data_IF_672703462175
#
_entry.id   IF_672703462175
#
_cell.length_a   1.000
_cell.length_b   1.000
_cell.length_c   1.000
_cell.angle_alpha   90.00
_cell.angle_beta   90.00
_cell.angle_gamma   90.00
#
_symmetry.space_group_name_H-M   'P 1'
#
loop_
_entity.id
_entity.type
_entity.pdbx_description
1 polymer ?
#
# COMPACT_ATOMS: atom_id res chain seq x y z
N UNK A 1 -16.08 3.73 -6.15
CA UNK A 1 -15.46 4.98 -6.32
C UNK A 1 -14.32 4.48 -6.68
N UNK A 2 -13.16 5.01 -7.53
CA UNK A 2 -12.04 5.27 -7.48
C UNK A 2 -11.53 5.79 -6.44
N UNK A 3 -10.35 5.64 -5.64
CA UNK A 3 -10.10 6.07 -4.84
C UNK A 3 -8.48 6.15 -4.18
N UNK A 4 -7.68 5.02 -5.89
CA UNK A 4 -6.39 5.23 -5.97
C UNK A 4 -5.95 5.23 -7.48
N UNK A 5 -4.56 4.95 -8.07
CA UNK A 5 -4.90 5.00 -9.47
C UNK A 5 -5.38 3.28 -9.80
N UNK A 6 -4.90 2.11 -8.78
CA UNK A 6 -5.49 0.98 -8.72
C UNK A 6 -6.25 0.03 -7.90
N UNK A 7 -7.21 1.13 -6.80
CA UNK A 7 -7.57 1.02 -6.06
C UNK A 7 -9.41 1.74 -5.66
N UNK A 8 -10.37 1.06 -5.93
CA UNK A 8 -11.24 1.57 -5.63
C UNK A 8 -12.55 0.73 -4.87
N UNK A 9 -13.34 1.36 -4.10
CA UNK A 9 -14.28 0.73 -3.20
C UNK A 9 -15.79 0.59 -3.96
N UNK A 10 -16.11 -0.74 -3.19
CA UNK A 10 -17.53 -0.88 -3.94
C UNK A 10 -18.42 -1.33 -2.96
N UNK A 11 -20.15 -1.39 -3.11
CA UNK A 11 -20.52 -2.11 -1.59
C UNK A 11 -20.69 -3.50 -2.45
N UNK A 12 -20.90 -4.55 -1.11
CA UNK A 12 -21.37 -5.86 -1.11
C UNK A 12 -22.41 -5.98 -1.08
N UNK A 13 -23.07 -7.20 -1.53
CA UNK A 13 -24.57 -7.39 -1.55
C UNK A 13 -25.04 -7.64 0.00
N UNK A 14 -24.15 -7.81 1.22
CA UNK A 14 -24.34 -7.46 2.29
C UNK A 14 -24.12 -6.32 2.91
N UNK A 15 -24.29 -5.31 1.87
CA UNK A 15 -24.44 -3.59 2.31
C UNK A 15 -23.14 -3.31 2.69
N UNK A 16 -21.93 -3.78 2.96
CA UNK A 16 -20.66 -3.33 3.45
C UNK A 16 -20.10 -2.40 2.31
N UNK A 17 -19.40 -1.57 2.74
CA UNK A 17 -18.43 -0.81 1.45
C UNK A 17 -16.63 -1.92 1.56
N UNK A 18 -16.38 -2.12 0.67
CA UNK A 18 -15.00 -3.06 0.28
C UNK A 18 -13.80 -2.44 -0.55
N UNK A 19 -13.00 -2.62 -0.59
CA UNK A 19 -11.57 -2.16 -1.06
C UNK A 19 -11.52 -3.24 -2.37
N UNK A 20 -11.43 -2.63 -3.82
CA UNK A 20 -11.37 -3.97 -4.56
C UNK A 20 -10.07 -3.13 -5.34
N UNK A 21 -9.26 -4.21 -6.12
CA UNK A 21 -8.15 -3.81 -6.91
C UNK A 21 -9.21 -3.25 -8.16
N UNK A 22 -8.57 -1.93 -9.05
CA UNK A 22 -9.59 -1.62 -10.09
C UNK A 22 -8.97 -2.39 -11.35
N UNK A 23 -8.17 -2.83 -11.57
CA UNK A 23 -7.56 -3.90 -12.63
C UNK A 23 -7.91 -5.25 -12.59
N UNK A 24 -7.84 -5.69 -11.88
CA UNK A 24 -8.02 -7.67 -11.55
C UNK A 24 -9.44 -7.65 -10.80
N UNK A 25 -10.02 -6.68 -9.95
CA UNK A 25 -10.86 -7.01 -9.21
C UNK A 25 -10.79 -8.04 -7.72
N UNK A 26 -9.59 -8.34 -7.35
CA UNK A 26 -9.40 -8.95 -6.26
C UNK A 26 -10.03 -7.61 -5.21
N UNK A 27 -10.51 -8.52 -4.31
CA UNK A 27 -10.90 -8.36 -3.10
C UNK A 27 -9.96 -8.01 -1.93
N UNK A 28 -9.60 -6.79 -1.34
CA UNK A 28 -9.03 -6.56 -0.30
C UNK A 28 -9.63 -6.74 1.24
N UNK A 29 -10.35 -5.87 1.47
CA UNK A 29 -10.81 -5.58 2.82
C UNK A 29 -11.82 -4.82 2.89
N UNK A 30 -12.66 -4.54 4.36
CA UNK A 30 -13.47 -3.53 4.57
C UNK A 30 -12.75 -2.38 4.23
N UNK A 31 -13.83 -1.36 3.81
CA UNK A 31 -12.94 0.41 3.50
C UNK A 31 -12.52 1.00 5.23
N UNK A 32 -12.67 0.20 5.86
CA UNK A 32 -12.44 0.66 7.50
C UNK A 32 -11.20 0.02 8.06
N UNK A 33 -10.48 -0.50 6.91
CA UNK A 33 -9.32 -1.56 7.13
C UNK A 33 -8.04 -1.09 6.48
N UNK A 34 -6.65 -1.31 6.78
CA UNK A 34 -5.66 -0.66 5.90
C UNK A 34 -5.35 -2.00 4.73
N UNK A 35 -5.93 -1.52 3.57
CA UNK A 35 -5.48 -2.75 2.39
C UNK A 35 -4.42 -2.94 2.18
N UNK A 36 -3.14 -2.33 2.76
CA UNK A 36 -1.79 -2.21 2.96
C UNK A 36 -1.60 -3.87 3.68
N UNK A 37 -1.85 -4.02 4.77
CA UNK A 37 -2.16 -5.51 5.33
C UNK A 37 -2.52 -6.90 4.88
N UNK A 38 -3.38 -6.52 3.66
CA UNK A 38 -3.77 -7.55 2.81
C UNK A 38 -3.41 -7.39 1.02
N UNK A 39 -2.44 -7.27 1.22
CA UNK A 39 -1.30 -6.93 -0.40
C UNK A 39 -0.08 -7.78 0.17
N UNK A 40 0.40 -8.18 -0.69
CA UNK A 40 1.47 -8.98 -1.19
C UNK A 40 2.73 -7.64 -0.83
N UNK A 41 3.21 -7.88 0.19
CA UNK A 41 4.28 -7.03 1.13
C UNK A 41 5.54 -7.48 0.95
N UNK A 42 6.76 -6.45 0.15
CA UNK A 42 8.19 -6.78 0.00
C UNK A 42 9.20 -5.50 0.76
N UNK A 43 9.97 -5.96 1.43
CA UNK A 43 11.20 -5.03 1.54
C UNK A 43 12.03 -5.05 0.64
N UNK A 44 12.20 -3.98 0.07
CA UNK A 44 13.47 -3.95 -1.25
C UNK A 44 14.51 -3.20 -0.23
N UNK A 45 15.70 -3.21 -0.67
CA UNK A 45 17.39 -2.91 -0.24
C UNK A 45 17.20 -2.03 -1.28
N UNK A 46 17.36 -0.93 -1.18
CA UNK A 46 18.16 0.63 -2.24
C UNK A 46 18.97 0.40 -2.84
N UNK A 47 19.88 -0.24 -1.79
CA UNK A 47 21.51 -0.74 -2.42
C UNK A 47 21.15 -1.45 -3.73
N UNK A 48 20.30 -2.26 -3.78
CA UNK A 48 20.17 -3.10 -5.30
C UNK A 48 19.56 -2.73 -6.03
N UNK A 49 19.24 -0.76 -5.78
CA UNK A 49 18.52 -0.30 -6.95
C UNK A 49 19.49 0.46 -7.52
N UNK A 50 19.87 0.10 -8.60
CA UNK A 50 20.89 1.31 -9.40
C UNK A 50 20.65 2.48 -9.43
N UNK A 51 21.57 3.33 -9.64
CA UNK A 51 20.94 5.09 -9.32
C UNK A 51 20.69 5.42 -8.52
N UNK A 52 20.42 4.69 -7.26
CA UNK A 52 19.35 5.18 -6.02
C UNK A 52 20.58 5.56 -4.85
N UNK A 53 21.72 5.89 -4.98
CA UNK A 53 22.74 5.89 -4.51
C UNK A 53 23.03 7.24 -4.10
N UNK A 54 23.03 8.12 -2.74
CA UNK A 54 23.35 9.99 -2.61
C UNK A 54 24.05 10.02 -3.33
N UNK A 55 24.79 10.90 -4.28
CA UNK A 55 25.14 11.73 -4.88
C UNK A 55 26.39 12.04 -3.45
N UNK A 56 25.99 12.45 -1.94
CA UNK A 56 26.72 12.71 -1.12
C UNK A 56 27.53 11.84 -0.73
N UNK A 57 27.23 10.36 -1.09
CA UNK A 57 27.87 8.96 -0.53
C UNK A 57 27.48 8.43 0.57
N UNK A 58 26.75 9.32 1.28
CA UNK A 58 25.99 8.89 2.71
C UNK A 58 25.00 7.06 2.63
N UNK A 59 25.52 6.51 3.43
CA UNK A 59 24.71 4.66 3.63
C UNK A 59 23.25 5.32 3.16
N UNK A 60 22.59 4.49 2.94
CA UNK A 60 20.69 4.34 2.78
C UNK A 60 20.59 3.73 4.04
N UNK A 61 19.44 4.49 4.17
CA UNK A 61 19.13 4.58 5.88
C UNK A 61 17.73 3.87 5.87
N UNK A 62 16.75 3.65 4.69
CA UNK A 62 15.40 3.29 5.13
C UNK A 62 15.75 2.14 3.71
N UNK A 63 14.62 1.32 3.89
CA UNK A 63 13.80 0.51 2.83
C UNK A 63 13.28 1.19 2.26
N UNK A 64 12.36 0.03 0.80
CA UNK A 64 11.05 0.36 -0.13
C UNK A 64 10.09 -0.52 0.78
N UNK A 65 9.13 -0.29 1.15
CA UNK A 65 7.77 -1.29 1.38
C UNK A 65 7.26 -1.13 -0.04
N UNK A 66 7.53 -2.43 -0.44
CA UNK A 66 6.66 -1.97 -2.44
C UNK A 66 5.18 -2.80 -1.64
N UNK A 67 3.88 -2.81 -2.11
CA UNK A 67 2.72 -3.48 -1.82
C UNK A 67 2.06 -3.34 -2.98
N UNK A 68 1.85 -4.74 -3.19
CA UNK A 68 1.51 -5.59 -4.82
C UNK A 68 -0.22 -5.63 -4.47
N UNK A 69 -0.92 -6.08 -5.72
CA UNK A 69 -2.05 -6.76 -5.59
C UNK A 69 -1.70 -8.56 -5.71
N UNK A 70 -2.66 -8.95 -5.12
CA UNK A 70 -2.29 -10.30 -5.06
C UNK A 70 -3.07 -11.24 -6.23
N UNK A 71 -4.15 -10.02 -6.80
CA UNK A 71 -4.75 -11.31 -7.58
C UNK A 71 -3.88 -10.93 -9.32
N UNK A 72 -2.91 -9.76 -9.45
CA UNK A 72 -2.57 -9.11 -10.91
C UNK A 72 -1.01 -8.76 -10.47
N UNK A 73 -0.30 -8.97 -9.52
CA UNK A 73 0.75 -8.07 -9.23
C UNK A 73 1.12 -6.77 -9.35
N UNK A 74 -0.04 -6.00 -9.81
CA UNK A 74 0.23 -4.57 -9.56
C UNK A 74 0.78 -3.95 -8.70
N UNK A 75 1.86 -2.95 -8.67
CA UNK A 75 2.53 -2.11 -7.91
C UNK A 75 1.01 -1.22 -7.32
N UNK A 76 0.92 -1.24 -6.43
CA UNK A 76 0.19 -0.31 -5.20
C UNK A 76 0.32 0.78 -4.71
N UNK A 77 1.20 0.54 -4.03
CA UNK A 77 1.97 1.71 -3.34
C UNK A 77 3.40 1.35 -2.96
N UNK A 78 4.55 2.17 -3.12
CA UNK A 78 6.13 1.85 -2.08
C UNK A 78 5.91 3.23 -1.14
N UNK A 79 6.26 2.82 -0.04
CA UNK A 79 6.32 3.41 1.64
C UNK A 79 7.63 3.43 1.48
N UNK A 80 8.35 4.37 2.37
CA UNK A 80 9.88 5.05 2.82
C UNK A 80 10.16 3.98 4.26
N UNK A 81 10.48 3.20 4.99
CA UNK A 81 10.53 2.69 6.21
C UNK A 81 12.19 2.72 6.85
N UNK A 82 12.25 4.02 7.77
CA UNK A 82 13.53 3.98 8.44
C UNK A 82 13.54 3.07 9.74
N UNK A 83 14.18 1.53 9.45
CA UNK A 83 14.56 0.84 10.78
C UNK A 83 14.86 1.52 12.54
N UNK A 84 15.87 2.85 11.82
CA UNK A 84 16.36 3.66 13.07
C UNK A 84 15.31 4.72 13.41
N UNK A 85 14.57 5.18 13.04
CA UNK A 85 13.99 6.11 13.35
C UNK A 85 12.15 5.84 13.64
N UNK A 86 11.74 4.80 12.41
CA UNK A 86 9.80 4.66 13.04
C UNK A 86 10.00 3.59 13.38
N UNK A 87 8.81 3.90 14.02
CA UNK A 87 8.14 2.25 15.14
C UNK A 87 7.56 0.95 14.56
N UNK A 88 7.60 0.02 14.94
CA UNK A 88 7.35 -1.05 14.57
C UNK A 88 5.95 -1.53 14.19
N UNK A 89 5.55 -0.31 15.32
CA UNK A 89 3.98 -0.24 15.07
C UNK A 89 2.97 0.72 13.82
N UNK A 90 3.81 1.30 13.52
CA UNK A 90 3.63 2.11 12.48
C UNK A 90 4.68 2.02 11.41
N UNK A 91 5.02 0.64 11.25
CA UNK A 91 5.90 0.06 10.04
C UNK A 91 5.00 -0.05 8.94
N UNK A 92 3.75 -0.39 8.78
CA UNK A 92 2.44 -0.06 7.97
C UNK A 92 1.79 1.03 8.31
N UNK A 93 2.65 1.87 7.50
CA UNK A 93 1.52 3.10 6.96
C UNK A 93 0.14 3.16 6.57
N UNK A 94 -1.13 3.43 7.43
CA UNK A 94 -2.57 3.95 7.21
C UNK A 94 -2.84 5.49 6.36
N UNK A 95 -2.48 4.98 4.86
CA UNK A 95 -2.64 6.55 4.26
C UNK A 95 -3.74 6.57 3.64
N UNK A 96 -4.59 5.80 3.47
CA UNK A 96 -6.17 6.22 2.86
C UNK A 96 -7.23 5.49 3.72
N UNK A 97 -7.61 6.49 4.56
CA UNK A 97 -8.75 6.40 5.13
C UNK A 97 -10.05 7.05 4.70
N UNK A 98 -11.06 6.21 4.43
CA UNK A 98 -12.17 6.49 3.81
C UNK A 98 -13.42 6.60 4.38
N UNK A 99 -14.26 7.30 4.67
CA UNK A 99 -15.43 7.52 5.64
C UNK A 99 -16.37 6.14 4.39
N UNK A 100 -17.14 4.87 4.90
CA UNK A 100 -17.69 4.11 3.80
C UNK A 100 -19.06 4.67 3.50
N UNK A 101 -19.70 6.01 4.17
CA UNK A 101 -20.56 6.48 3.58
C UNK A 101 -20.26 7.43 2.78
N UNK A 102 -19.59 7.46 2.30
CA UNK A 102 -19.01 8.40 1.38
C UNK A 102 -19.38 7.89 -0.07
N UNK A 103 -19.78 6.69 0.08
CA UNK A 103 -20.33 5.73 -1.34
C UNK A 103 -21.51 5.78 -1.37
N UNK A 104 -21.88 6.53 -2.58
CA UNK A 104 -22.95 7.60 -3.18
C UNK A 104 -23.48 6.37 -4.30
#
# INVERSE_FOLDING_TARGET
MKIHDSLEMKQRPDGKAVIFCSRCGYEFCEATENYKKHAVYWERDLAEIPRRRPTSGDPLFVVYQEYSCPGCGVLLEVDNYCPTLDSEEEKVLWDIQIDPASLR
#
